data_IF_602585306695
#
_entry.id   IF_602585306695
#
_cell.length_a   1.000
_cell.length_b   1.000
_cell.length_c   1.000
_cell.angle_alpha   90.00
_cell.angle_beta   90.00
_cell.angle_gamma   90.00
#
_symmetry.space_group_name_H-M   'P 1'
#
loop_
_entity.id
_entity.type
_entity.pdbx_description
1 polymer ?
#
# COMPACT_ATOMS: atom_id res chain seq x y z
N UNK A 1 0.67 -2.01 -22.31
CA UNK A 1 -0.15 -1.40 -21.41
C UNK A 1 -0.18 -1.85 -19.94
N UNK A 2 0.21 -0.82 -19.22
CA UNK A 2 0.06 -0.82 -18.04
C UNK A 2 -1.36 -0.35 -17.60
N UNK A 3 -1.97 -1.51 -16.97
CA UNK A 3 -3.15 -1.54 -16.62
C UNK A 3 -3.10 -0.44 -15.15
N UNK A 4 -3.70 0.28 -15.60
CA UNK A 4 -3.68 1.71 -14.35
C UNK A 4 -3.90 1.07 -13.02
N UNK A 5 -2.93 0.91 -12.52
CA UNK A 5 -2.91 0.46 -11.06
C UNK A 5 -4.07 1.11 -10.31
N UNK A 6 -4.52 0.28 -9.77
CA UNK A 6 -5.59 0.67 -8.74
C UNK A 6 -6.46 -0.33 -8.42
N UNK A 7 -6.92 -0.38 -7.52
CA UNK A 7 -7.61 -1.35 -6.35
C UNK A 7 -8.69 -2.05 -7.02
N UNK A 8 -8.70 -3.12 -6.85
CA UNK A 8 -9.77 -3.98 -7.57
C UNK A 8 -10.04 -5.20 -6.63
N UNK A 9 -11.68 -4.93 -6.33
CA UNK A 9 -12.37 -5.56 -5.13
C UNK A 9 -11.73 -7.07 -5.52
N UNK A 10 -12.10 -7.27 -6.31
CA UNK A 10 -12.26 -8.89 -7.32
C UNK A 10 -10.79 -9.61 -6.59
N UNK A 11 -9.62 -8.86 -7.16
CA UNK A 11 -8.47 -9.55 -6.96
C UNK A 11 -7.85 -9.71 -5.43
N UNK A 12 -8.61 -8.23 -4.76
CA UNK A 12 -8.37 -8.10 -3.61
C UNK A 12 -8.94 -9.33 -2.65
N UNK A 13 -10.14 -10.04 -3.03
CA UNK A 13 -10.82 -11.40 -2.34
C UNK A 13 -9.52 -12.53 -2.61
N UNK A 14 -8.92 -12.56 -3.73
CA UNK A 14 -7.71 -13.71 -3.70
C UNK A 14 -6.30 -13.50 -3.69
N UNK A 15 -5.97 -12.26 -2.57
CA UNK A 15 -5.15 -11.78 -2.17
C UNK A 15 -3.92 -12.50 -0.99
N UNK A 16 -3.20 -13.64 -1.21
CA UNK A 16 -2.37 -14.42 -0.32
C UNK A 16 -0.96 -13.62 0.03
N UNK A 17 -0.63 -12.68 -0.33
CA UNK A 17 0.21 -12.17 0.44
C UNK A 17 0.49 -10.53 0.16
N UNK A 18 1.28 -9.76 0.74
CA UNK A 18 1.25 -8.27 0.78
C UNK A 18 3.10 -8.15 0.53
N UNK A 19 3.08 -6.78 -0.57
CA UNK A 19 4.48 -6.39 -0.49
C UNK A 19 4.04 -4.95 -0.38
N UNK A 20 5.23 -4.30 0.04
CA UNK A 20 5.28 -2.82 0.25
C UNK A 20 6.48 -2.21 -0.71
N UNK A 21 6.13 -1.57 -1.52
CA UNK A 21 7.36 -0.90 -2.22
C UNK A 21 7.75 0.96 -1.65
N UNK A 22 8.34 1.32 -1.78
CA UNK A 22 8.56 2.24 -0.97
C UNK A 22 8.99 3.39 -2.60
N UNK A 23 8.70 4.43 -2.30
CA UNK A 23 8.79 6.04 -3.44
C UNK A 23 10.03 5.95 -3.10
N UNK A 24 11.21 6.66 -3.92
CA UNK A 24 12.22 7.03 -3.91
C UNK A 24 12.56 8.09 -3.12
N UNK A 25 11.57 8.67 -2.83
CA UNK A 25 11.13 10.06 -2.00
C UNK A 25 11.20 9.72 -0.24
N UNK A 26 10.65 8.48 -0.42
CA UNK A 26 10.48 8.20 1.32
C UNK A 26 11.70 7.24 2.04
N UNK A 27 12.64 7.25 1.34
CA UNK A 27 13.55 6.73 0.91
C UNK A 27 14.11 7.07 2.80
N UNK A 28 14.51 8.71 3.11
CA UNK A 28 14.23 8.83 4.68
C UNK A 28 13.84 9.01 5.90
N UNK A 29 12.58 8.24 5.65
CA UNK A 29 11.87 7.58 6.75
C UNK A 29 12.40 6.07 7.51
N UNK A 30 12.09 6.81 8.70
CA UNK A 30 12.62 5.69 9.55
C UNK A 30 12.11 4.44 9.73
N UNK A 31 13.00 3.12 9.82
CA UNK A 31 12.18 1.83 9.56
C UNK A 31 11.20 1.78 10.21
N UNK A 32 11.27 2.71 12.30
CA UNK A 32 10.01 2.34 12.95
C UNK A 32 8.73 3.03 11.73
N UNK A 33 8.79 4.13 11.46
CA UNK A 33 7.69 4.68 10.46
C UNK A 33 7.06 3.66 9.37
N UNK A 34 8.18 3.00 8.93
CA UNK A 34 8.00 2.36 7.65
C UNK A 34 7.06 1.13 7.90
N UNK A 35 7.26 0.58 8.99
CA UNK A 35 6.68 -0.45 8.97
C UNK A 35 5.60 -0.59 9.72
N UNK A 36 5.26 0.77 10.72
CA UNK A 36 3.50 1.37 10.92
C UNK A 36 3.00 1.80 9.61
N UNK A 37 3.62 2.41 8.71
CA UNK A 37 2.92 2.62 7.25
C UNK A 37 2.50 1.85 6.34
N UNK A 38 3.70 0.76 6.21
CA UNK A 38 3.46 -0.91 5.57
C UNK A 38 2.05 -1.33 5.90
N UNK A 39 2.27 -1.76 7.57
CA UNK A 39 0.39 -2.25 8.15
C UNK A 39 -0.34 -1.37 7.82
N UNK A 40 -0.25 0.48 7.87
CA UNK A 40 -1.55 1.11 7.78
C UNK A 40 -1.86 1.21 6.29
N UNK A 41 -1.25 1.14 5.46
CA UNK A 41 -1.43 1.76 4.01
C UNK A 41 -2.20 0.01 3.38
N UNK A 42 -1.87 -1.20 4.19
CA UNK A 42 -1.89 -2.62 3.66
C UNK A 42 -3.76 -2.82 4.31
N UNK A 43 -4.41 -1.87 5.42
CA UNK A 43 -5.32 -1.90 5.93
C UNK A 43 -6.42 -1.25 5.11
N UNK A 44 -5.59 -0.26 4.47
CA UNK A 44 -7.29 0.78 3.65
C UNK A 44 -6.62 0.22 1.97
N UNK A 45 -6.07 -0.52 1.74
CA UNK A 45 -5.74 -0.72 -0.39
C UNK A 45 -6.49 0.05 -1.05
N UNK A 46 -8.01 0.09 -0.57
CA UNK A 46 -8.87 1.32 -1.32
C UNK A 46 -8.24 2.66 -1.45
N UNK A 47 -7.63 3.27 -0.32
CA UNK A 47 -7.20 4.09 -0.63
C UNK A 47 -5.82 4.62 -0.94
N UNK A 48 -4.76 3.66 -1.19
CA UNK A 48 -3.36 4.27 -1.35
C UNK A 48 -3.79 4.28 -2.58
N UNK A 49 -2.61 4.99 -3.23
CA UNK A 49 -2.52 6.31 -4.77
C UNK A 49 -2.16 5.01 -5.59
N UNK A 50 -1.08 3.93 -5.67
CA UNK A 50 -0.94 3.11 -6.19
C UNK A 50 -0.93 1.18 -5.82
N UNK A 51 -2.05 0.68 -6.05
CA UNK A 51 -2.06 -0.65 -6.03
C UNK A 51 -2.24 -1.43 -6.69
N UNK A 52 -1.33 -2.38 -6.91
CA UNK A 52 -0.85 -3.64 -8.05
C UNK A 52 -1.32 -4.72 -7.35
N UNK A 53 -1.62 -5.82 -8.29
CA UNK A 53 -2.17 -7.27 -8.54
C UNK A 53 -1.12 -8.01 -9.36
N UNK A 54 0.13 -8.55 -8.60
CA UNK A 54 0.69 -9.78 -9.03
C UNK A 54 -0.06 -11.03 -9.47
N UNK A 55 -0.32 -12.13 -10.14
CA UNK A 55 -0.60 -13.15 -10.20
C UNK A 55 -0.07 -14.34 -9.57
N UNK A 56 0.25 -14.77 -8.59
CA UNK A 56 0.34 -15.73 -7.98
C UNK A 56 0.17 -17.22 -8.53
N UNK A 57 0.89 -18.54 -8.01
CA UNK A 57 0.25 -19.58 -8.16
C UNK A 57 -0.85 -20.38 -7.46
N UNK A 58 -1.30 -19.46 -6.25
CA UNK A 58 -2.61 -19.61 -5.13
C UNK A 58 -3.24 -18.56 -5.15
N UNK A 59 -2.88 -17.39 -5.76
CA UNK A 59 -3.81 -16.14 -5.94
C UNK A 59 -2.94 -14.76 -6.30
N UNK A 60 -3.38 -14.23 -5.57
CA UNK A 60 -2.67 -13.03 -6.05
C UNK A 60 -1.47 -12.21 -5.00
N UNK A 61 -0.65 -11.41 -5.86
CA UNK A 61 0.35 -10.49 -4.28
C UNK A 61 -0.27 -9.18 -4.99
N UNK A 62 -0.74 -8.76 -3.26
CA UNK A 62 -1.02 -7.35 -3.45
C UNK A 62 0.19 -6.57 -3.66
N UNK A 63 0.85 -5.52 -4.38
CA UNK A 63 1.51 -4.91 -4.21
C UNK A 63 1.16 -3.31 -4.08
N UNK A 64 2.02 -2.43 -3.09
CA UNK A 64 1.51 -1.12 -2.76
C UNK A 64 2.52 -0.73 -2.72
N UNK A 65 2.56 0.47 -3.55
CA UNK A 65 3.47 1.49 -3.86
C UNK A 65 3.08 2.70 -2.77
N UNK A 66 3.93 2.91 -2.15
CA UNK A 66 3.43 3.56 -0.62
C UNK A 66 4.19 4.78 -1.36
N UNK A 67 3.56 6.27 -1.38
CA UNK A 67 3.76 7.93 -1.90
C UNK A 67 3.87 8.66 -0.58
N UNK A 68 4.37 9.62 -1.29
CA UNK A 68 4.52 10.70 0.01
C UNK A 68 2.43 11.31 0.30
N UNK A 69 1.80 11.47 -0.81
CA UNK A 69 0.24 11.38 -0.48
C UNK A 69 -0.14 10.35 0.56
N UNK A 70 0.44 9.50 0.44
CA UNK A 70 0.00 8.08 1.53
C UNK A 70 0.23 8.52 2.23
N UNK A 71 1.28 8.50 3.05
CA UNK A 71 2.09 9.06 4.15
C UNK A 71 1.50 10.37 4.90
N UNK A 72 1.68 11.55 4.51
CA UNK A 72 0.78 12.88 4.29
C UNK A 72 -0.90 11.98 4.98
N UNK A 73 -1.06 11.18 4.25
CA UNK A 73 -2.54 11.15 4.68
C UNK A 73 -3.02 10.38 5.82
N UNK A 74 -1.58 9.08 5.84
CA UNK A 74 -1.76 8.05 7.17
C UNK A 74 -1.55 9.08 8.18
N UNK A 75 -0.92 9.90 8.45
CA UNK A 75 -0.04 10.87 9.88
C UNK A 75 -1.23 11.81 10.17
N UNK A 76 -2.20 12.42 9.21
CA UNK A 76 -2.85 12.87 9.64
C UNK A 76 -4.22 12.52 10.13
N UNK A 77 -4.84 10.82 9.37
CA UNK A 77 -5.41 10.03 10.04
C UNK A 77 -5.43 9.32 11.59
N UNK A 78 -3.69 9.72 11.80
CA UNK A 78 -3.20 9.38 13.13
C UNK A 78 -3.40 10.04 13.77
N UNK A 79 -3.11 11.19 13.39
CA UNK A 79 -3.18 12.59 14.32
C UNK A 79 -4.50 13.07 14.96
N UNK A 80 -5.45 12.78 14.03
CA UNK A 80 -7.65 13.20 14.20
C UNK A 80 -7.53 11.77 14.95
N UNK A 81 -7.15 11.00 15.05
CA UNK A 81 -7.86 9.52 16.49
C UNK A 81 -6.77 9.67 17.83
N UNK A 82 -6.13 10.52 17.86
CA UNK A 82 -5.17 11.07 18.77
C UNK A 82 -6.21 11.87 19.99
#
# INVERSE_FOLDING_TARGET
>A
MAAEASYDPRRETLVMETRTHWSPELQALSAADKEWLARAVHEQPARAAHVDYERSHTGFIREITVTVADVERLYQERAVKA
#
